data_IF_758013064865
#
_entry.id   IF_758013064865
#
_cell.length_a   1.000
_cell.length_b   1.000
_cell.length_c   1.000
_cell.angle_alpha   90.00
_cell.angle_beta   90.00
_cell.angle_gamma   90.00
#
_symmetry.space_group_name_H-M   'P 1'
#
loop_
_entity.id
_entity.type
_entity.pdbx_description
1 polymer ?
#
# COMPACT_ATOMS: atom_id res chain seq x y z
N UNK A 1 29.38 17.89 -16.50
CA UNK A 1 29.46 16.91 -15.32
C UNK A 1 29.13 17.84 -14.13
N UNK A 2 29.59 19.18 -13.75
CA UNK A 2 28.52 20.08 -12.75
C UNK A 2 27.59 19.54 -12.85
N UNK A 3 27.04 20.69 -13.86
CA UNK A 3 25.59 20.69 -13.92
C UNK A 3 24.95 19.77 -13.61
N UNK A 4 25.14 18.47 -14.44
CA UNK A 4 24.34 16.91 -13.90
C UNK A 4 24.50 16.79 -12.83
N UNK A 5 25.26 16.89 -12.26
CA UNK A 5 25.20 16.32 -10.34
C UNK A 5 24.41 17.52 -9.48
N UNK A 6 24.55 18.83 -9.96
CA UNK A 6 23.91 19.77 -9.16
C UNK A 6 22.25 19.24 -10.06
N UNK A 7 22.24 19.14 -10.75
CA UNK A 7 20.31 19.01 -11.29
C UNK A 7 19.83 17.81 -10.63
N UNK A 8 20.58 16.47 -10.50
CA UNK A 8 20.62 15.71 -10.43
C UNK A 8 20.20 15.67 -8.95
N UNK A 9 21.25 16.12 -8.00
CA UNK A 9 21.51 16.65 -6.53
C UNK A 9 19.71 17.39 -6.30
N UNK A 10 19.42 18.35 -6.84
CA UNK A 10 18.04 19.34 -6.70
C UNK A 10 16.82 18.24 -7.08
N UNK A 11 16.94 17.27 -7.99
CA UNK A 11 15.65 16.04 -8.21
C UNK A 11 15.72 15.44 -7.05
N UNK A 12 17.00 14.97 -6.39
CA UNK A 12 16.34 14.26 -5.19
C UNK A 12 16.10 14.77 -4.21
N UNK A 13 16.28 16.41 -3.81
CA UNK A 13 15.78 17.38 -2.76
C UNK A 13 14.68 17.62 -2.83
N UNK A 14 14.28 17.62 -4.28
CA UNK A 14 12.83 18.06 -4.09
C UNK A 14 11.67 16.48 -4.10
N UNK A 15 12.86 15.44 -4.45
CA UNK A 15 11.64 14.22 -4.24
C UNK A 15 11.69 14.04 -2.61
N UNK A 16 12.55 14.33 -1.70
CA UNK A 16 12.64 13.88 0.26
C UNK A 16 11.81 14.85 0.26
N UNK A 17 11.46 16.10 -0.44
CA UNK A 17 10.71 17.26 0.10
C UNK A 17 9.15 17.30 0.08
N UNK A 18 8.79 16.09 -1.38
CA UNK A 18 7.53 15.55 -1.49
C UNK A 18 7.17 14.48 -0.33
N UNK A 19 8.31 13.65 -0.21
CA UNK A 19 7.96 12.31 0.87
C UNK A 19 8.24 13.07 2.33
N UNK A 20 8.38 13.86 2.67
CA UNK A 20 8.32 14.68 4.30
C UNK A 20 6.48 15.45 4.01
N UNK A 21 6.69 16.55 3.22
CA UNK A 21 5.08 16.71 2.70
C UNK A 21 4.03 15.63 2.90
N UNK A 22 4.14 14.80 2.52
CA UNK A 22 3.40 13.52 2.80
C UNK A 22 3.40 12.80 3.78
N UNK A 23 4.44 12.26 4.37
CA UNK A 23 4.17 11.72 5.59
C UNK A 23 3.57 12.82 6.51
N UNK A 24 3.77 14.21 6.34
CA UNK A 24 2.87 14.87 7.45
C UNK A 24 1.52 14.91 7.44
N UNK A 25 1.31 14.99 5.95
CA UNK A 25 -0.73 14.80 5.65
C UNK A 25 -0.85 13.31 6.06
N UNK A 26 -0.11 11.97 6.34
CA UNK A 26 -0.33 11.04 5.98
C UNK A 26 -0.56 10.89 7.96
N UNK A 27 0.31 10.74 8.65
CA UNK A 27 0.32 11.86 10.17
C UNK A 27 -0.90 12.09 10.66
N UNK A 28 -1.76 13.30 10.13
CA UNK A 28 -2.62 14.24 10.09
C UNK A 28 -4.14 13.36 9.85
N UNK A 29 -3.75 12.83 8.89
CA UNK A 29 -5.39 11.57 8.55
C UNK A 29 -5.46 10.99 9.88
N UNK A 30 -4.23 10.40 10.24
CA UNK A 30 -4.44 8.94 10.80
C UNK A 30 -4.54 9.47 12.36
N UNK A 31 -4.77 10.48 12.97
CA UNK A 31 -5.06 11.01 13.65
C UNK A 31 -6.86 11.46 14.37
N UNK A 32 -6.73 11.87 12.67
CA UNK A 32 -8.51 12.04 12.08
C UNK A 32 -9.12 10.47 11.97
N UNK A 33 -8.83 9.77 12.12
CA UNK A 33 -9.48 8.70 12.37
C UNK A 33 -9.58 7.49 13.41
N UNK A 34 -9.40 8.04 14.14
CA UNK A 34 -9.77 7.52 15.69
C UNK A 34 -11.21 7.85 16.06
N UNK A 35 -12.08 8.80 15.08
CA UNK A 35 -13.33 8.76 15.41
C UNK A 35 -14.28 8.60 14.20
N UNK A 36 -13.62 7.99 13.28
CA UNK A 36 -13.96 8.35 11.91
C UNK A 36 -14.57 6.69 11.64
N UNK A 37 -16.03 6.93 10.76
CA UNK A 37 -16.96 6.24 10.69
C UNK A 37 -16.33 5.02 9.64
N UNK A 38 -17.61 4.15 9.35
CA UNK A 38 -16.92 3.12 8.51
C UNK A 38 -16.60 3.51 7.26
N UNK A 39 -17.38 4.05 6.31
CA UNK A 39 -16.64 4.39 4.92
C UNK A 39 -15.64 5.01 5.42
N UNK A 40 -15.32 6.08 6.09
CA UNK A 40 -14.18 7.22 6.03
C UNK A 40 -12.90 5.93 6.26
N UNK A 41 -12.82 5.08 7.45
CA UNK A 41 -11.70 4.48 7.48
C UNK A 41 -11.72 3.48 6.20
N UNK A 42 -12.57 2.82 5.32
CA UNK A 42 -12.34 1.97 4.35
C UNK A 42 -11.53 2.87 2.87
N UNK A 43 -12.04 4.31 3.17
CA UNK A 43 -11.74 5.50 1.75
C UNK A 43 -10.50 5.71 2.26
N UNK A 44 -9.97 6.33 3.75
CA UNK A 44 -8.49 6.38 4.18
C UNK A 44 -7.62 5.18 3.89
N UNK A 45 -8.22 4.07 4.47
CA UNK A 45 -7.11 2.60 4.36
C UNK A 45 -6.79 2.61 2.47
N UNK A 46 -8.00 2.73 1.76
CA UNK A 46 -7.29 2.64 0.07
C UNK A 46 -6.71 4.36 -0.21
N UNK A 47 -6.79 5.00 -0.12
CA UNK A 47 -5.98 5.88 -0.32
C UNK A 47 -4.31 5.83 0.42
N UNK A 48 -4.44 5.03 1.48
CA UNK A 48 -2.99 4.82 2.25
C UNK A 48 -2.03 3.72 0.48
N UNK A 49 -2.81 2.68 0.84
CA UNK A 49 -2.67 1.62 -0.01
C UNK A 49 -1.98 2.40 -1.55
N UNK A 50 -2.73 3.11 -2.22
CA UNK A 50 -2.43 3.67 -2.95
C UNK A 50 -1.61 5.07 -3.24
N UNK A 51 -1.17 5.12 -1.92
CA UNK A 51 0.20 6.25 -1.91
C UNK A 51 1.09 5.18 -1.65
N UNK A 52 1.46 4.12 -0.95
CA UNK A 52 2.61 3.03 -0.91
C UNK A 52 2.57 2.26 -2.04
N UNK A 53 1.65 2.15 -3.07
CA UNK A 53 2.04 2.16 -4.47
C UNK A 53 2.60 3.01 -5.13
N UNK A 54 2.21 3.71 -4.92
CA UNK A 54 3.25 4.78 -5.74
C UNK A 54 4.71 5.12 -5.27
N UNK A 55 4.93 5.72 -3.82
CA UNK A 55 6.09 5.16 -2.79
C UNK A 55 6.72 4.26 -3.24
N UNK A 56 6.10 2.89 -3.37
CA UNK A 56 7.04 1.57 -3.71
C UNK A 56 7.83 1.24 -5.35
N UNK A 57 6.52 2.32 -6.31
CA UNK A 57 6.89 1.81 -7.50
C UNK A 57 8.05 3.32 -7.81
N UNK A 58 7.92 4.71 -7.04
CA UNK A 58 9.04 5.15 -7.13
C UNK A 58 10.50 5.10 -6.99
N UNK A 59 10.58 4.24 -5.74
CA UNK A 59 11.46 3.91 -4.47
C UNK A 59 11.99 2.73 -5.99
N UNK A 60 11.55 1.84 -6.27
CA UNK A 60 11.44 0.59 -7.67
C UNK A 60 12.55 1.54 -8.47
N UNK A 61 12.05 2.14 -9.54
CA UNK A 61 12.62 2.85 -10.13
C UNK A 61 13.70 3.94 -9.56
N UNK A 62 14.03 4.37 -8.71
CA UNK A 62 14.95 4.90 -7.70
C UNK A 62 16.34 3.77 -7.76
N UNK A 63 15.39 2.87 -7.80
CA UNK A 63 16.73 1.60 -7.73
C UNK A 63 17.19 0.98 -8.41
N UNK A 64 16.76 0.92 -9.49
CA UNK A 64 16.88 0.55 -10.97
C UNK A 64 17.84 1.57 -11.83
N UNK A 65 17.78 3.31 -11.12
CA UNK A 65 18.73 4.01 -11.63
C UNK A 65 20.29 3.77 -11.93
N UNK A 66 21.15 3.50 -12.96
CA UNK A 66 22.61 3.32 -13.06
C UNK A 66 23.75 4.10 -12.12
N UNK A 67 23.49 5.59 -12.06
CA UNK A 67 24.28 6.79 -11.52
C UNK A 67 23.96 6.44 -10.19
N UNK A 68 22.62 5.66 -9.27
CA UNK A 68 22.58 5.15 -8.41
C UNK A 68 23.32 4.09 -7.33
N UNK A 69 22.83 2.62 -8.62
CA UNK A 69 23.44 1.75 -8.01
C UNK A 69 24.68 1.41 -8.28
N UNK A 70 25.45 1.81 -9.44
CA UNK A 70 27.13 2.20 -9.57
C UNK A 70 27.87 2.94 -7.97
N UNK A 71 27.12 3.96 -7.46
CA UNK A 71 27.74 4.66 -6.60
C UNK A 71 27.41 4.62 -5.37
N UNK A 72 26.11 3.37 -5.02
CA UNK A 72 25.30 3.23 -3.76
C UNK A 72 26.23 2.28 -2.64
N UNK A 73 26.68 2.89 -1.69
CA UNK A 73 27.70 1.56 -0.14
C UNK A 73 26.89 0.65 -0.06
N UNK A 74 27.17 -0.73 0.06
CA UNK A 74 26.70 -2.10 0.39
C UNK A 74 25.93 -2.05 1.66
N UNK A 75 26.21 -1.00 2.84
CA UNK A 75 25.42 -1.04 3.77
C UNK A 75 24.43 0.05 3.75
N UNK A 76 24.17 0.61 2.65
CA UNK A 76 23.08 1.57 2.19
C UNK A 76 21.73 0.61 1.77
N UNK A 77 22.43 -0.37 0.85
CA UNK A 77 21.68 -1.49 0.12
C UNK A 77 21.17 -2.18 0.93
N UNK A 78 22.25 -2.99 2.14
CA UNK A 78 21.93 -3.61 3.06
C UNK A 78 20.84 -3.46 4.14
N UNK A 79 20.85 -2.09 4.50
CA UNK A 79 19.65 -0.97 5.25
C UNK A 79 18.05 -1.19 4.52
N UNK A 80 18.20 -1.01 3.11
CA UNK A 80 16.83 -1.15 1.92
C UNK A 80 16.43 -2.26 2.15
N UNK A 81 17.19 -3.35 1.86
CA UNK A 81 16.99 -4.55 1.90
C UNK A 81 15.95 -5.20 2.96
N UNK A 82 16.60 -4.79 3.91
CA UNK A 82 15.92 -5.05 5.42
C UNK A 82 14.95 -4.81 5.51
N UNK A 83 14.23 -3.33 5.47
CA UNK A 83 13.78 -2.22 6.24
C UNK A 83 12.31 -2.55 4.73
N UNK A 84 12.74 -2.87 3.01
CA UNK A 84 11.43 -3.53 2.74
C UNK A 84 11.31 -4.62 2.87
N UNK A 85 11.91 -6.06 3.18
CA UNK A 85 11.34 -6.88 3.98
C UNK A 85 11.00 -7.09 4.96
N UNK A 86 10.96 -6.32 6.07
CA UNK A 86 10.51 -6.12 7.42
C UNK A 86 8.70 -5.21 6.47
N UNK A 87 8.25 -4.27 5.71
CA UNK A 87 7.13 -3.79 5.23
C UNK A 87 6.48 -4.88 4.27
N UNK A 88 7.63 -5.72 3.32
CA UNK A 88 6.66 -6.62 2.65
C UNK A 88 6.14 -7.90 3.65
N UNK A 89 6.84 -7.90 4.78
CA UNK A 89 6.14 -9.29 6.09
C UNK A 89 5.53 -8.81 6.86
N UNK A 90 5.22 -6.95 6.82
CA UNK A 90 3.74 -6.96 8.01
C UNK A 90 2.76 -6.90 7.13
N UNK A 91 3.09 -6.36 5.48
CA UNK A 91 1.72 -6.24 4.36
C UNK A 91 1.32 -7.94 4.37
N UNK A 92 1.98 -8.82 4.14
CA UNK A 92 1.19 -10.01 3.78
C UNK A 92 0.48 -10.35 5.51
N UNK A 93 1.50 -10.27 6.49
CA UNK A 93 0.74 -10.39 7.41
C UNK A 93 -0.85 -9.82 7.79
N UNK A 94 -0.58 -9.06 7.59
CA UNK A 94 -1.81 -8.18 7.73
C UNK A 94 -3.23 -8.57 6.55
N UNK A 95 -2.68 -8.61 5.15
CA UNK A 95 -3.40 -9.21 4.38
C UNK A 95 -4.04 -10.61 4.80
N UNK A 96 -3.32 -11.81 5.88
CA UNK A 96 -3.67 -12.85 5.88
C UNK A 96 -4.07 -13.28 7.08
N UNK A 97 -4.39 -12.31 7.76
CA UNK A 97 -5.01 -11.98 9.26
C UNK A 97 -6.72 -11.62 8.83
N UNK A 98 -6.46 -10.13 8.18
CA UNK A 98 -7.80 -9.80 8.02
C UNK A 98 -8.56 -10.51 6.95
N UNK A 99 -8.09 -10.63 6.12
CA UNK A 99 -9.02 -11.79 4.89
C UNK A 99 -9.28 -13.18 5.15
N UNK A 100 -8.58 -13.89 6.40
CA UNK A 100 -9.38 -14.77 7.31
C UNK A 100 -10.23 -14.74 8.15
N UNK A 101 -10.05 -13.60 9.00
CA UNK A 101 -10.81 -13.19 9.78
C UNK A 101 -12.50 -13.17 9.47
N UNK A 102 -12.32 -11.79 7.74
CA UNK A 102 -13.54 -11.81 7.15
C UNK A 102 -14.31 -13.27 6.72
N UNK A 103 -13.44 -13.57 6.12
CA UNK A 103 -14.01 -14.99 6.17
C UNK A 103 -14.40 -15.93 6.54
N UNK A 104 -13.68 -16.10 7.87
CA UNK A 104 -14.59 -16.81 9.14
C UNK A 104 -16.04 -16.12 9.57
N UNK A 105 -15.90 -14.86 9.48
CA UNK A 105 -17.25 -14.02 10.24
C UNK A 105 -18.26 -13.99 9.15
N UNK A 106 -17.68 -14.31 7.45
CA UNK A 106 -18.30 -14.57 6.64
C UNK A 106 -19.62 -15.86 6.45
N UNK A 107 -18.65 -16.73 7.16
CA UNK A 107 -19.42 -17.61 7.00
C UNK A 107 -20.65 -18.03 8.41
N UNK A 108 -20.06 -17.82 9.63
CA UNK A 108 -20.61 -17.63 10.49
C UNK A 108 -22.13 -16.45 10.37
N UNK A 109 -21.87 -15.44 9.36
CA UNK A 109 -23.16 -14.94 9.09
C UNK A 109 -24.06 -15.62 8.06
N UNK A 110 -23.71 -16.34 7.72
CA UNK A 110 -24.29 -17.07 6.29
C UNK A 110 -24.73 -18.67 7.05
N UNK A 111 -24.77 -19.31 8.11
CA UNK A 111 -24.97 -20.09 9.16
C UNK A 111 -25.89 -19.72 9.89
N UNK A 112 -25.99 -18.32 10.86
CA UNK A 112 -26.87 -17.75 11.52
C UNK A 112 -28.04 -16.75 10.67
N UNK A 113 -28.21 -16.80 9.07
CA UNK A 113 -29.07 -16.22 8.50
C UNK A 113 -28.54 -14.74 8.21
N UNK A 114 -27.86 -14.02 8.81
CA UNK A 114 -27.57 -12.93 8.71
C UNK A 114 -26.95 -11.92 7.57
N UNK A 115 -26.62 -12.73 6.76
CA UNK A 115 -26.12 -12.48 5.41
C UNK A 115 -27.10 -11.39 4.44
N UNK A 116 -26.59 -9.75 4.13
CA UNK A 116 -27.50 -9.06 3.79
C UNK A 116 -28.08 -9.50 2.39
N UNK A 117 -29.17 -10.12 2.11
CA UNK A 117 -29.64 -10.76 0.92
C UNK A 117 -29.40 -9.61 -0.66
N UNK A 118 -29.61 -8.69 -0.61
CA UNK A 118 -29.09 -7.23 -1.80
C UNK A 118 -27.63 -8.02 -2.29
N UNK A 119 -27.06 -8.58 -1.35
CA UNK A 119 -25.40 -8.11 -1.53
C UNK A 119 -24.93 -9.99 -2.09
N UNK A 120 -26.14 -10.58 -1.87
CA UNK A 120 -25.38 -12.10 -2.81
C UNK A 120 -26.52 -12.42 -3.37
N UNK A 121 -27.88 -11.58 -3.70
CA UNK A 121 -29.03 -12.03 -4.79
C UNK A 121 -28.24 -12.25 -6.24
N UNK A 122 -28.74 -13.35 -6.79
CA UNK A 122 -27.93 -14.25 -8.05
C UNK A 122 -28.70 -13.24 -8.76
N UNK A 123 -27.55 -12.19 -9.25
CA UNK A 123 -27.74 -11.30 -10.25
C UNK A 123 -28.11 -12.42 -11.44
N UNK A 124 -28.93 -12.67 -12.37
CA UNK A 124 -29.11 -12.95 -13.90
C UNK A 124 -27.74 -13.00 -14.27
N UNK A 125 -27.44 -14.34 -14.40
CA UNK A 125 -26.53 -15.25 -15.24
C UNK A 125 -25.33 -14.09 -16.57
N UNK A 126 -24.95 -12.91 -15.68
CA UNK A 126 -24.12 -11.99 -16.25
C UNK A 126 -22.66 -12.05 -15.78
N UNK A 127 -21.64 -13.10 -16.26
CA UNK A 127 -20.49 -12.81 -15.78
C UNK A 127 -20.25 -13.47 -13.90
N UNK A 128 -20.19 -14.38 -13.99
CA UNK A 128 -18.96 -14.47 -13.14
C UNK A 128 -17.52 -14.45 -13.12
N UNK A 129 -17.77 -12.82 -13.21
CA UNK A 129 -16.26 -12.65 -13.11
C UNK A 129 -15.34 -13.02 -11.47
N UNK A 130 -14.90 -13.79 -11.28
CA UNK A 130 -14.16 -14.13 -10.13
C UNK A 130 -13.34 -12.54 -9.75
N UNK A 131 -14.54 -11.97 -8.82
CA UNK A 131 -14.16 -10.81 -8.36
C UNK A 131 -13.14 -10.67 -7.33
N UNK A 132 -12.26 -11.93 -6.61
CA UNK A 132 -11.18 -12.04 -6.18
C UNK A 132 -10.14 -13.20 -6.66
N UNK A 133 -9.95 -12.77 -8.15
CA UNK A 133 -8.85 -13.92 -8.53
C UNK A 133 -8.18 -13.07 -8.71
N UNK A 134 -6.67 -13.22 -7.80
CA UNK A 134 -5.82 -12.75 -7.32
C UNK A 134 -4.54 -13.64 -7.90
N UNK A 135 -4.86 -13.56 -9.18
CA UNK A 135 -3.24 -13.88 -9.99
C UNK A 135 -1.60 -13.57 -9.49
N UNK A 136 -1.14 -14.72 -9.34
CA UNK A 136 0.36 -14.24 -8.21
C UNK A 136 0.95 -14.60 -9.88
#
# INVERSE_FOLDING_TARGET
>A
MSDFIKLFANNLTSWVEAQKTFLDSAKSIERELENADRLELILATRAAFAHMIKTIEAFDKWLQDPFIIGHMPREMLLDIQRKTWEILKSLLELDIKHTSEFRDRLLSLAESGKLNPILYAPREESRREDRFHISY
#
